data_IF_532242599841
#
_entry.id   IF_532242599841
#
_cell.length_a   1.000
_cell.length_b   1.000
_cell.length_c   1.000
_cell.angle_alpha   90.00
_cell.angle_beta   90.00
_cell.angle_gamma   90.00
#
_symmetry.space_group_name_H-M   'P 1'
#
loop_
_entity.id
_entity.type
_entity.pdbx_description
1 polymer ?
#
# COMPACT_ATOMS: atom_id res chain seq x y z
N UNK A 1 -19.55 8.50 -3.54
CA UNK A 1 -18.47 8.51 -2.64
C UNK A 1 -17.45 7.15 -4.04
N UNK A 2 -16.41 7.68 -4.39
CA UNK A 2 -15.14 6.62 -4.77
C UNK A 2 -14.62 6.02 -4.29
N UNK A 3 -14.86 4.69 -4.45
CA UNK A 3 -14.35 3.48 -4.05
C UNK A 3 -13.09 3.86 -4.41
N UNK A 4 -11.91 3.52 -3.37
CA UNK A 4 -10.63 3.04 -3.30
C UNK A 4 -10.46 1.28 -3.81
N UNK A 5 -9.33 2.01 -4.94
CA UNK A 5 -8.99 0.52 -5.41
C UNK A 5 -8.72 -0.54 -5.02
N UNK A 6 -8.44 -0.47 -3.44
CA UNK A 6 -8.21 -1.44 -2.56
C UNK A 6 -9.77 -2.29 -2.47
N UNK A 7 -10.63 -1.21 -1.96
CA UNK A 7 -11.89 -1.74 -1.93
C UNK A 7 -12.69 -2.27 -3.19
N UNK A 8 -12.38 -1.81 -4.60
CA UNK A 8 -12.77 -2.68 -5.67
C UNK A 8 -11.83 -3.94 -5.84
N UNK A 9 -11.05 -4.06 -5.56
CA UNK A 9 -10.40 -5.63 -5.56
C UNK A 9 -10.91 -6.35 -4.69
N UNK A 10 -11.27 -5.86 -3.21
CA UNK A 10 -12.46 -6.80 -2.61
C UNK A 10 -13.53 -7.15 -2.90
N UNK A 11 -14.20 -6.14 -3.37
CA UNK A 11 -15.77 -6.45 -4.22
C UNK A 11 -15.69 -7.44 -5.03
N UNK A 12 -14.64 -7.22 -6.11
CA UNK A 12 -14.94 -8.19 -6.99
C UNK A 12 -14.21 -9.43 -6.60
N UNK A 13 -13.42 -9.78 -6.05
CA UNK A 13 -13.14 -11.17 -4.81
C UNK A 13 -14.22 -11.81 -4.12
N UNK A 14 -14.74 -11.09 -3.27
CA UNK A 14 -16.28 -11.34 -2.87
C UNK A 14 -17.12 -11.68 -4.29
N UNK A 15 -17.64 -11.21 -5.46
CA UNK A 15 -17.99 -11.88 -6.53
C UNK A 15 -17.88 -12.90 -7.20
N UNK A 16 -16.33 -13.08 -6.89
CA UNK A 16 -16.07 -14.35 -8.04
C UNK A 16 -16.43 -15.65 -6.72
N UNK A 17 -16.37 -15.33 -5.39
CA UNK A 17 -16.22 -15.79 -4.50
C UNK A 17 -18.30 -16.22 -4.04
N UNK A 18 -19.05 -16.30 -5.00
CA UNK A 18 -19.81 -16.39 -5.01
C UNK A 18 -20.80 -17.57 -4.98
N UNK A 19 -19.96 -18.19 -5.70
CA UNK A 19 -20.05 -20.34 -5.92
C UNK A 19 -19.89 -20.32 -4.70
N UNK A 20 -18.78 -20.32 -3.86
CA UNK A 20 -18.33 -21.16 -2.55
C UNK A 20 -19.21 -20.77 -1.48
N UNK A 21 -19.64 -19.49 -1.60
CA UNK A 21 -20.44 -18.76 -0.25
C UNK A 21 -22.34 -19.15 -0.25
N UNK A 22 -22.43 -19.20 -1.39
CA UNK A 22 -24.02 -19.81 -2.10
C UNK A 22 -24.17 -21.63 -1.55
N UNK A 23 -23.10 -22.29 -1.88
CA UNK A 23 -22.60 -23.69 -1.33
C UNK A 23 -22.68 -24.15 -0.22
N UNK A 24 -21.82 -23.21 0.60
CA UNK A 24 -21.01 -23.73 1.74
C UNK A 24 -21.25 -22.36 2.70
N UNK A 25 -21.16 -21.53 2.38
CA UNK A 25 -21.91 -20.34 3.50
C UNK A 25 -20.88 -18.86 3.33
N UNK A 26 -20.56 -18.45 4.45
CA UNK A 26 -20.28 -17.18 4.70
C UNK A 26 -18.85 -17.06 4.81
N UNK A 27 -18.05 -18.23 5.37
CA UNK A 27 -17.06 -18.49 5.62
C UNK A 27 -16.17 -19.37 4.57
N UNK A 28 -16.63 -20.25 4.04
CA UNK A 28 -16.10 -20.36 2.58
C UNK A 28 -16.01 -19.15 1.49
N UNK A 29 -16.93 -18.58 1.81
CA UNK A 29 -16.99 -17.43 0.72
C UNK A 29 -15.93 -16.63 1.07
N UNK A 30 -16.05 -15.98 2.55
CA UNK A 30 -14.75 -15.59 2.73
C UNK A 30 -13.14 -16.11 2.31
N UNK A 31 -12.82 -17.20 2.61
CA UNK A 31 -11.40 -18.37 2.23
C UNK A 31 -11.66 -17.82 1.19
N UNK A 32 -12.60 -18.06 0.33
CA UNK A 32 -12.29 -17.74 -1.43
C UNK A 32 -12.37 -16.39 -1.90
N UNK A 33 -12.92 -15.84 -1.38
CA UNK A 33 -12.59 -14.12 -1.75
C UNK A 33 -11.04 -13.64 -1.26
N UNK A 34 -11.23 -14.49 0.23
CA UNK A 34 -8.76 -13.87 0.71
C UNK A 34 -8.21 -14.36 -0.32
N UNK A 35 -8.40 -15.61 -0.62
CA UNK A 35 -7.44 -15.80 -1.58
C UNK A 35 -7.73 -15.56 -3.07
N UNK A 36 -8.67 -14.54 -3.57
CA UNK A 36 -8.43 -14.48 -5.22
C UNK A 36 -7.95 -13.13 -4.76
N UNK A 37 -8.02 -12.17 -3.60
CA UNK A 37 -7.69 -10.91 -3.64
C UNK A 37 -6.18 -10.89 -3.45
N UNK A 38 -5.49 -12.25 -2.31
CA UNK A 38 -4.38 -12.12 -2.57
C UNK A 38 -3.36 -12.75 -3.16
N UNK A 39 -4.19 -13.12 -4.30
CA UNK A 39 -3.68 -13.55 -5.46
C UNK A 39 -3.00 -12.55 -6.27
N UNK A 40 -4.11 -11.97 -6.58
CA UNK A 40 -4.42 -10.32 -7.71
C UNK A 40 -3.39 -9.71 -6.68
N UNK A 41 -3.38 -9.10 -5.78
CA UNK A 41 -2.45 -8.25 -5.39
C UNK A 41 -0.88 -9.22 -5.38
N UNK A 42 -0.60 -10.41 -5.33
CA UNK A 42 0.60 -10.88 -5.03
C UNK A 42 1.25 -10.91 -6.84
N UNK A 43 0.06 -10.97 -7.74
CA UNK A 43 0.49 -10.82 -9.37
C UNK A 43 0.99 -9.43 -9.39
N UNK A 44 -0.04 -8.78 -9.41
CA UNK A 44 0.60 -7.04 -9.00
C UNK A 44 1.84 -6.80 -8.72
N UNK A 45 2.75 -7.22 -7.92
CA UNK A 45 3.89 -6.75 -6.74
C UNK A 45 4.64 -7.83 -7.29
N UNK A 46 4.87 -8.33 -8.34
CA UNK A 46 5.63 -9.07 -9.42
C UNK A 46 5.70 -8.34 -10.63
N UNK A 47 5.62 -6.92 -10.97
CA UNK A 47 5.31 -5.85 -11.95
C UNK A 47 6.92 -5.55 -11.44
N UNK A 48 7.27 -4.76 -12.53
CA UNK A 48 8.46 -4.23 -12.48
C UNK A 48 8.02 -2.87 -12.50
N UNK A 49 9.04 -1.98 -11.52
CA UNK A 49 8.72 -0.30 -11.33
C UNK A 49 9.43 0.60 -12.49
N UNK A 50 8.81 1.07 -12.84
CA UNK A 50 9.16 2.23 -14.22
C UNK A 50 8.94 3.26 -13.85
N UNK A 51 9.68 4.66 -14.85
CA UNK A 51 9.64 5.62 -14.35
C UNK A 51 8.66 6.43 -14.29
N UNK A 52 7.28 5.99 -15.23
CA UNK A 52 6.44 5.97 -14.83
C UNK A 52 4.82 5.55 -14.03
N UNK A 53 5.39 3.83 -13.88
CA UNK A 53 4.50 3.51 -12.73
C UNK A 53 5.02 2.77 -11.62
N UNK A 54 4.67 3.03 -10.55
CA UNK A 54 5.19 1.94 -9.22
C UNK A 54 4.40 1.69 -9.03
N UNK A 55 4.20 0.20 -8.78
CA UNK A 55 3.07 -0.54 -8.46
C UNK A 55 2.59 -0.41 -6.54
N UNK A 56 3.76 -0.40 -5.97
CA UNK A 56 3.72 -0.08 -4.82
C UNK A 56 3.03 0.81 -3.98
N UNK A 57 2.29 2.05 -5.57
CA UNK A 57 1.77 3.09 -4.98
C UNK A 57 -0.07 2.82 -5.28
N UNK A 58 -0.31 1.45 -5.87
CA UNK A 58 -1.80 1.15 -5.73
C UNK A 58 -2.43 0.46 -4.91
N UNK A 59 -1.19 -0.17 -3.98
CA UNK A 59 -2.10 -1.10 -3.16
C UNK A 59 -0.77 -1.20 -1.63
N UNK A 60 -0.80 -0.83 -0.69
CA UNK A 60 -0.28 -1.72 0.61
C UNK A 60 0.30 -2.48 0.59
N UNK A 61 -0.31 -3.86 0.29
CA UNK A 61 0.13 -4.89 0.04
C UNK A 61 1.16 -5.45 -0.68
N UNK A 62 0.75 -4.64 -2.49
CA UNK A 62 1.85 -4.70 -3.07
C UNK A 62 3.43 -4.26 -2.22
N UNK A 63 3.29 -2.80 -1.50
CA UNK A 63 4.16 -2.59 -0.74
C UNK A 63 5.22 -4.00 -0.56
N UNK A 64 4.04 -4.56 0.79
CA UNK A 64 4.45 -5.49 1.34
C UNK A 64 5.50 -6.37 1.01
N UNK A 65 4.60 -7.03 0.08
CA UNK A 65 5.27 -8.18 -0.95
C UNK A 65 6.64 -7.86 -1.36
N UNK A 66 6.60 -6.55 -2.25
CA UNK A 66 7.89 -6.17 -2.77
C UNK A 66 8.78 -6.09 -1.51
N UNK A 67 8.99 -6.20 -0.06
CA UNK A 67 9.61 -5.63 0.85
C UNK A 67 9.35 -6.89 1.79
N UNK A 68 8.82 -7.69 1.28
CA UNK A 68 9.21 -9.53 2.02
C UNK A 68 8.76 -9.21 3.68
N UNK A 69 7.29 -8.55 3.88
CA UNK A 69 6.59 -8.42 4.93
C UNK A 69 6.20 -9.92 5.25
N UNK A 70 6.42 -9.87 6.94
CA UNK A 70 6.09 -11.37 7.08
C UNK A 70 4.15 -11.55 6.77
N UNK A 71 4.09 -12.82 6.74
CA UNK A 71 2.83 -13.50 6.10
C UNK A 71 1.36 -13.21 7.29
N UNK A 72 1.67 -12.98 8.61
CA UNK A 72 0.62 -12.44 9.63
C UNK A 72 0.49 -11.22 9.48
N UNK A 73 1.33 -10.03 8.85
CA UNK A 73 1.05 -8.45 8.48
C UNK A 73 0.30 -8.61 7.49
N UNK A 74 1.02 -9.31 6.57
CA UNK A 74 0.13 -9.29 5.20
C UNK A 74 -1.12 -9.83 5.47
N UNK A 75 -1.66 -10.61 6.14
CA UNK A 75 -2.82 -11.58 6.29
C UNK A 75 -3.65 -10.95 7.24
N UNK A 76 -3.43 -10.55 7.78
CA UNK A 76 -3.97 -9.28 8.91
C UNK A 76 -4.07 -8.19 7.98
N UNK A 77 -3.66 -7.50 7.21
CA UNK A 77 -3.95 -6.05 6.71
C UNK A 77 -4.89 -6.78 5.81
N UNK A 78 -4.43 -7.71 4.96
CA UNK A 78 -6.36 -8.12 3.59
C UNK A 78 -7.52 -8.45 4.39
N UNK A 79 -7.19 -9.03 5.82
CA UNK A 79 -8.67 -9.66 6.19
C UNK A 79 -9.01 -8.13 7.04
N UNK A 80 -8.88 -7.13 7.20
CA UNK A 80 -8.96 -5.79 7.41
C UNK A 80 -9.81 -5.00 6.77
N UNK A 81 -9.52 -5.23 5.29
CA UNK A 81 -9.71 -4.94 4.15
C UNK A 81 -11.44 -5.45 4.01
N UNK A 82 -11.23 -6.59 4.28
CA UNK A 82 -12.61 -7.80 4.35
C UNK A 82 -13.47 -7.21 5.67
N UNK A 83 -13.14 -6.87 6.56
CA UNK A 83 -13.70 -6.42 7.75
C UNK A 83 -14.74 -4.65 7.90
N UNK A 84 -14.20 -4.00 6.46
CA UNK A 84 -14.49 -2.74 6.23
C UNK A 84 -15.88 -2.57 6.53
N UNK A 85 -16.51 -1.37 7.04
CA UNK A 85 -17.91 -1.11 7.11
C UNK A 85 -18.29 -0.92 6.00
N UNK A 86 -17.58 -0.62 4.92
CA UNK A 86 -18.25 -0.28 3.69
C UNK A 86 -18.15 -1.05 2.66
N UNK A 87 -17.71 -2.23 3.21
CA UNK A 87 -18.31 -3.73 2.46
C UNK A 87 -19.85 -3.76 2.84
N UNK A 88 -20.88 -2.83 3.02
CA UNK A 88 -22.48 -3.17 3.49
C UNK A 88 -23.50 -2.88 2.49
N UNK A 89 -23.00 -3.20 1.53
CA UNK A 89 -23.62 -3.07 0.24
C UNK A 89 -24.66 -4.45 -0.06
N UNK A 90 -24.25 -5.60 -0.06
CA UNK A 90 -25.34 -6.73 -0.25
C UNK A 90 -25.59 -7.32 1.03
N UNK A 91 -25.77 -7.99 0.84
CA UNK A 91 -26.01 -9.32 2.17
C UNK A 91 -25.18 -10.67 2.00
N UNK A 92 -24.21 -10.67 1.39
CA UNK A 92 -23.17 -11.82 0.78
C UNK A 92 -21.78 -11.15 1.24
N UNK A 93 -21.57 -9.51 1.16
CA UNK A 93 -20.73 -8.78 1.28
C UNK A 93 -20.92 -8.53 2.99
N UNK A 94 -22.07 -8.35 2.92
CA UNK A 94 -22.45 -8.06 4.91
C UNK A 94 -21.73 -9.67 5.57
N UNK A 95 -22.29 -10.54 4.69
CA UNK A 95 -22.06 -11.57 5.54
C UNK A 95 -20.72 -11.99 6.16
N UNK A 96 -19.92 -11.79 4.78
CA UNK A 96 -17.96 -12.13 4.70
C UNK A 96 -17.50 -11.07 5.54
N UNK A 97 -18.02 -9.87 5.77
CA UNK A 97 -17.80 -9.07 6.52
C UNK A 97 -17.29 -9.51 8.06
N UNK A 98 -18.39 -10.02 8.08
CA UNK A 98 -19.02 -10.49 9.75
C UNK A 98 -18.03 -11.66 10.11
N UNK A 99 -17.83 -12.56 9.17
CA UNK A 99 -16.71 -13.46 9.24
C UNK A 99 -15.42 -12.84 9.75
N UNK A 100 -15.03 -12.02 8.81
CA UNK A 100 -13.64 -11.32 8.76
C UNK A 100 -12.95 -10.79 9.95
N UNK A 101 -14.38 -10.12 10.64
CA UNK A 101 -14.36 -9.73 11.80
C UNK A 101 -14.00 -10.70 12.83
N UNK A 102 -14.95 -11.73 12.98
CA UNK A 102 -15.04 -12.87 13.92
C UNK A 102 -13.47 -13.72 13.30
N UNK A 103 -12.86 -13.61 12.29
CA UNK A 103 -11.51 -14.21 12.55
C UNK A 103 -10.48 -13.20 13.39
N UNK A 104 -10.51 -11.57 12.78
CA UNK A 104 -9.75 -10.56 13.67
C UNK A 104 -9.47 -10.58 15.05
N UNK A 105 -11.13 -10.62 15.10
CA UNK A 105 -11.18 -11.25 17.17
C UNK A 105 -10.03 -12.46 17.27
N UNK A 106 -10.13 -12.92 17.28
CA UNK A 106 -9.81 -14.41 17.06
C UNK A 106 -8.17 -14.45 17.49
N UNK A 107 -7.68 -13.41 16.50
CA UNK A 107 -6.31 -12.74 16.75
C UNK A 107 -5.34 -12.47 18.31
N UNK A 108 -4.62 -13.33 18.77
CA UNK A 108 -4.02 -12.96 20.09
C UNK A 108 -3.01 -11.74 19.97
N UNK A 109 -2.84 -11.35 21.06
CA UNK A 109 -1.09 -10.51 21.18
C UNK A 109 -0.08 -11.69 21.42
N UNK A 110 -0.44 -12.33 21.46
CA UNK A 110 1.09 -13.67 21.22
C UNK A 110 1.00 -13.99 19.71
N UNK A 111 -0.22 -13.74 19.23
CA UNK A 111 0.29 -14.53 17.52
C UNK A 111 0.79 -13.41 16.89
N UNK A 112 0.30 -11.94 17.47
CA UNK A 112 0.74 -10.79 16.62
C UNK A 112 1.30 -9.73 17.43
N UNK A 113 2.80 -9.36 16.97
CA UNK A 113 3.51 -7.81 17.47
C UNK A 113 2.70 -6.79 16.80
N UNK A 114 2.22 -6.78 17.60
CA UNK A 114 1.42 -5.09 16.94
C UNK A 114 1.86 -3.72 16.76
N UNK A 115 3.34 -4.04 17.28
CA UNK A 115 4.89 -2.35 17.08
C UNK A 115 5.04 -2.78 15.77
N UNK A 116 5.17 -4.24 15.64
CA UNK A 116 5.70 -5.03 14.20
C UNK A 116 4.50 -4.40 13.10
N UNK A 117 3.36 -4.89 13.47
CA UNK A 117 2.49 -4.23 12.20
C UNK A 117 2.27 -2.89 12.40
N UNK A 118 2.33 -1.78 13.50
CA UNK A 118 2.00 -0.55 12.74
C UNK A 118 3.24 -0.22 11.97
N UNK A 119 4.26 -0.58 12.38
CA UNK A 119 5.52 -0.05 11.61
C UNK A 119 5.63 -0.59 10.63
N UNK A 120 5.06 -1.43 9.88
CA UNK A 120 5.26 -1.52 8.35
C UNK A 120 3.97 -0.50 7.59
N UNK A 121 3.03 -0.47 8.07
CA UNK A 121 2.16 0.56 7.82
C UNK A 121 2.31 1.77 7.67
N UNK A 122 3.19 2.39 9.06
CA UNK A 122 4.07 3.58 8.87
C UNK A 122 5.30 3.63 7.94
N UNK A 123 5.90 2.58 7.60
CA UNK A 123 6.72 2.47 6.38
C UNK A 123 6.34 3.02 5.04
N UNK A 124 4.97 2.04 4.80
CA UNK A 124 4.43 2.54 3.84
C UNK A 124 3.79 3.82 3.38
N UNK A 125 3.13 4.80 5.07
CA UNK A 125 2.82 6.17 4.85
C UNK A 125 4.36 6.90 4.73
N UNK A 126 4.92 6.39 5.05
CA UNK A 126 6.41 7.37 4.96
C UNK A 126 6.69 7.44 3.63
N UNK A 127 7.06 5.87 3.12
CA UNK A 127 7.27 6.03 1.36
C UNK A 127 6.19 6.64 0.54
N UNK A 128 4.80 6.90 1.07
CA UNK A 128 3.73 7.64 0.11
C UNK A 128 4.48 9.15 0.20
N UNK A 129 4.70 9.43 1.07
CA UNK A 129 5.10 10.72 1.67
C UNK A 129 6.23 11.32 1.03
N UNK A 130 7.13 10.71 1.05
CA UNK A 130 8.20 10.50 -0.15
C UNK A 130 8.30 10.64 -1.36
N UNK A 131 7.22 9.93 -1.92
CA UNK A 131 6.98 10.26 -3.65
C UNK A 131 5.93 11.22 -3.53
N UNK A 132 5.37 11.68 -2.28
CA UNK A 132 4.45 12.79 -2.81
C UNK A 132 5.26 13.95 -2.83
N UNK A 133 6.74 14.28 -2.32
CA UNK A 133 7.09 15.46 -1.85
C UNK A 133 8.39 15.09 -3.39
N UNK A 134 8.44 13.48 -4.11
CA UNK A 134 9.15 13.74 -5.21
C UNK A 134 8.40 14.53 -6.07
N UNK A 135 7.40 14.32 -6.30
CA UNK A 135 6.55 14.43 -7.56
C UNK A 135 6.24 15.94 -7.08
N UNK A 136 5.82 16.90 -6.20
CA UNK A 136 5.50 18.12 -5.67
C UNK A 136 7.14 18.60 -5.97
N UNK A 137 8.14 18.20 -5.91
CA UNK A 137 9.26 19.10 -6.06
C UNK A 137 9.77 18.90 -7.59
N UNK A 138 9.38 17.78 -8.74
CA UNK A 138 9.54 18.13 -10.02
C UNK A 138 8.64 18.85 -10.54
N UNK A 139 7.55 19.06 -9.99
CA UNK A 139 6.47 19.93 -10.36
C UNK A 139 6.77 21.57 -10.35
N UNK A 140 7.40 21.62 -9.59
CA UNK A 140 7.81 22.74 -8.95
C UNK A 140 9.18 23.58 -9.58
N UNK A 141 9.48 22.33 -10.13
CA UNK A 141 11.22 22.49 -10.63
C UNK A 141 10.89 22.64 -12.22
N UNK A 142 9.87 21.67 -12.72
CA UNK A 142 9.30 22.05 -14.63
C UNK A 142 8.76 23.55 -14.10
N UNK A 143 7.83 24.14 -13.25
CA UNK A 143 7.62 25.12 -13.14
C UNK A 143 8.08 26.67 -12.79
N UNK A 144 9.68 26.44 -12.81
CA UNK A 144 10.43 27.12 -12.80
C UNK A 144 10.94 27.45 -11.16
N UNK A 145 10.02 27.33 -9.98
CA UNK A 145 10.06 27.47 -8.46
C UNK A 145 11.14 26.80 -8.28
N UNK A 146 12.34 27.01 -8.40
CA UNK A 146 13.21 26.57 -7.74
C UNK A 146 13.79 26.44 -6.47
N UNK A 147 13.42 27.49 -5.46
CA UNK A 147 13.29 27.24 -4.56
C UNK A 147 12.48 26.92 -3.55
N UNK A 148 10.97 26.54 -3.81
CA UNK A 148 9.92 25.12 -3.68
C UNK A 148 10.69 23.93 -3.99
N UNK A 149 10.89 23.82 -5.76
CA UNK A 149 11.30 22.48 -5.56
C UNK A 149 12.75 21.23 -5.04
N UNK A 150 13.72 22.34 -4.39
CA UNK A 150 14.77 22.16 -3.47
C UNK A 150 14.19 21.78 -2.30
N UNK A 151 13.14 22.90 -1.88
CA UNK A 151 12.73 22.06 -0.10
C UNK A 151 11.96 20.82 -0.28
N UNK A 152 11.09 20.53 -1.15
CA UNK A 152 10.54 19.07 -1.40
C UNK A 152 11.25 18.54 -1.85
N UNK A 153 12.67 18.73 -2.63
CA UNK A 153 13.37 17.40 -2.65
C UNK A 153 14.21 16.81 -1.45
N UNK A 154 14.45 18.14 -0.55
CA UNK A 154 15.32 17.93 0.54
C UNK A 154 14.91 17.02 1.25
N UNK A 155 13.21 17.74 1.90
CA UNK A 155 12.44 16.33 2.44
C UNK A 155 12.23 14.76 2.05
N UNK A 156 11.80 14.82 0.61
CA UNK A 156 12.09 13.69 -0.02
C UNK A 156 13.40 12.95 0.18
N UNK A 157 14.36 13.46 0.28
CA UNK A 157 16.10 13.12 0.26
C UNK A 157 16.41 12.40 1.79
N UNK A 158 15.49 13.23 2.55
CA UNK A 158 15.99 12.85 3.83
C UNK A 158 14.96 11.55 4.51
N UNK A 159 13.71 11.96 4.59
CA UNK A 159 12.73 10.46 4.55
C UNK A 159 13.11 9.38 3.89
N UNK A 160 13.27 9.59 2.48
CA UNK A 160 13.73 8.29 1.68
C UNK A 160 14.99 7.48 2.05
N UNK A 161 15.92 8.46 2.95
CA UNK A 161 17.04 8.41 3.57
C UNK A 161 16.87 7.11 4.89
N UNK A 162 15.98 7.06 5.27
CA UNK A 162 15.72 6.52 6.25
C UNK A 162 14.80 5.23 5.82
N UNK A 163 13.99 5.25 4.61
CA UNK A 163 13.08 4.20 4.30
C UNK A 163 14.34 3.06 3.71
N UNK A 164 15.13 3.71 2.95
CA UNK A 164 15.90 2.71 2.31
C UNK A 164 17.03 2.16 3.28
N UNK A 165 17.26 2.38 4.72
CA UNK A 165 18.32 1.97 5.61
C UNK A 165 17.67 0.91 6.04
N UNK A 166 16.57 0.32 5.87
CA UNK A 166 15.55 -0.58 6.30
C UNK A 166 15.47 -1.66 5.27
N UNK A 167 15.92 -1.02 3.92
CA UNK A 167 15.69 -1.76 2.35
C UNK A 167 15.97 -1.12 1.62
N UNK A 168 16.31 -1.86 0.45
CA UNK A 168 16.44 -0.87 -0.71
C UNK A 168 15.12 -0.96 -1.60
N UNK A 169 14.17 -1.62 -1.55
CA UNK A 169 12.45 -1.55 -2.66
C UNK A 169 11.97 -1.04 -0.94
N UNK A 170 12.07 -0.27 -0.25
CA UNK A 170 11.57 0.43 1.12
C UNK A 170 11.40 1.37 0.44
N UNK A 171 11.97 2.33 -0.02
CA UNK A 171 12.11 3.89 -0.89
C UNK A 171 11.83 4.34 -2.47
N UNK A 172 12.20 5.04 -2.72
CA UNK A 172 12.49 5.68 -4.38
C UNK A 172 13.79 5.20 -4.65
N UNK A 173 14.03 5.23 -6.08
CA UNK A 173 15.52 5.64 -6.59
C UNK A 173 16.20 6.81 -5.99
N UNK A 174 17.00 6.88 -4.94
CA UNK A 174 17.35 8.05 -4.49
C UNK A 174 17.99 9.16 -5.19
N UNK A 175 18.97 8.03 -6.42
CA UNK A 175 19.61 9.07 -7.51
C UNK A 175 19.04 9.62 -8.43
N UNK A 176 17.69 9.58 -8.71
CA UNK A 176 16.35 10.62 -9.40
C UNK A 176 16.76 11.72 -8.11
N UNK A 177 16.48 11.80 -7.04
CA UNK A 177 16.28 12.79 -5.86
C UNK A 177 17.56 13.31 -5.82
N UNK A 178 18.48 12.98 -5.86
CA UNK A 178 19.90 13.88 -6.09
C UNK A 178 20.51 14.31 -6.99
N UNK A 179 20.28 14.11 -8.09
CA UNK A 179 20.01 14.60 -9.34
C UNK A 179 19.18 15.64 -9.36
N UNK A 180 18.16 15.60 -8.99
CA UNK A 180 17.06 16.82 -9.05
C UNK A 180 17.43 18.31 -8.24
N UNK A 181 17.55 17.45 -6.64
CA UNK A 181 18.39 18.57 -5.87
C UNK A 181 19.71 18.77 -6.75
N UNK A 182 20.74 18.82 -6.72
CA UNK A 182 21.46 19.18 -7.60
C UNK A 182 21.32 20.65 -8.80
N UNK A 183 20.52 19.53 -9.66
CA UNK A 183 19.75 20.76 -10.55
C UNK A 183 19.56 21.83 -9.92
N UNK A 184 18.64 21.70 -8.91
CA UNK A 184 17.98 23.08 -8.02
C UNK A 184 19.13 24.20 -7.96
N UNK A 185 20.22 23.75 -7.28
CA UNK A 185 21.32 24.59 -6.53
C UNK A 185 22.77 24.97 -7.65
N UNK A 186 21.94 24.28 -8.64
CA UNK A 186 23.02 24.97 -9.99
C UNK A 186 22.21 26.20 -10.60
N UNK A 187 20.67 26.35 -10.49
CA UNK A 187 20.27 27.35 -11.05
C UNK A 187 19.45 28.05 -10.08
N UNK A 188 19.81 28.04 -8.71
CA UNK A 188 19.93 29.02 -7.26
C UNK A 188 21.02 30.47 -7.93
N UNK A 189 20.77 31.26 -8.32
CA UNK A 189 21.46 32.44 -8.33
C UNK A 189 21.75 33.06 -6.89
N UNK A 190 23.14 33.06 -6.36
CA UNK A 190 23.93 34.00 -5.37
C UNK A 190 23.08 35.23 -4.92
#
# INVERSE_FOLDING_TARGET
MMLTPAMQGVIFAIAKARQAFDKDGPEAGLIKAFHEEFSRLYELSQEETTPQQDPRLQHVLVYFFQNQAPNRVIERTLLEQFADRNLSFDDRAVSIMREARCKLRLIKPEDMDMDEYLQWHDDYSMFKTVFAYLLTGLEQYQNGKIREALNYLAHAHQDNSVLLRKGEKKGVDQSLIALYRRKCLKVCPH
#
